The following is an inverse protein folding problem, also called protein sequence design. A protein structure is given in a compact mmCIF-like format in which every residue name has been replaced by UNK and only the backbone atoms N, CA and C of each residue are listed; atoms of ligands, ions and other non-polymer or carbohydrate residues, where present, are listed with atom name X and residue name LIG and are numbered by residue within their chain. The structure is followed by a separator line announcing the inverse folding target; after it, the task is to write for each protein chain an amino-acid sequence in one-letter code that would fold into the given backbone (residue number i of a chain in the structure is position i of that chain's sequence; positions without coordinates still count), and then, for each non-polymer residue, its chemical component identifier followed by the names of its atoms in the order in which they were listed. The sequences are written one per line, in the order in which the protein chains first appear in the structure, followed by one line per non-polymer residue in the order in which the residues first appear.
data_IF_084774032976
#
_entry.id   IF_084774032976
#
_cell.length_a   1.000
_cell.length_b   1.000
_cell.length_c   1.000
_cell.angle_alpha   90.00
_cell.angle_beta   90.00
_cell.angle_gamma   90.00
#
_symmetry.space_group_name_H-M   'P 1'
#
loop_
_entity.id
_entity.type
_entity.pdbx_description
1 polymer ?
#
# COMPACT_ATOMS: atom_id res chain seq x y z
N UNK A 1 0.77 -13.00 44.01
CA UNK A 1 -0.30 -12.44 43.07
C UNK A 1 -1.03 -14.23 42.89
N UNK A 2 -2.64 -13.84 43.04
CA UNK A 2 -3.39 -14.78 42.59
C UNK A 2 -3.66 -15.40 41.14
N UNK A 3 -3.38 -17.01 41.32
CA UNK A 3 -3.17 -17.38 40.07
C UNK A 3 -4.86 -16.78 38.77
N UNK A 4 -5.69 -16.71 39.07
CA UNK A 4 -7.07 -15.89 38.55
C UNK A 4 -6.67 -15.12 38.06
N UNK A 5 -5.90 -13.95 38.69
CA UNK A 5 -5.33 -12.57 38.10
C UNK A 5 -4.48 -12.68 37.00
N UNK A 6 -3.31 -13.60 36.88
CA UNK A 6 -2.97 -14.19 35.73
C UNK A 6 -3.65 -14.55 34.63
N UNK A 7 -3.92 -15.16 34.74
CA UNK A 7 -4.91 -15.81 33.91
C UNK A 7 -5.76 -14.66 33.18
N UNK A 8 -6.47 -14.33 33.95
CA UNK A 8 -7.39 -13.23 33.24
C UNK A 8 -6.16 -12.27 32.59
N UNK A 9 -5.14 -11.41 33.02
CA UNK A 9 -4.51 -11.11 32.23
C UNK A 9 -3.46 -11.32 30.90
N UNK A 10 -3.30 -12.44 30.90
CA UNK A 10 -2.69 -13.45 30.12
C UNK A 10 -3.85 -13.62 28.35
N UNK A 11 -5.10 -13.98 29.22
CA UNK A 11 -5.82 -14.26 28.10
C UNK A 11 -6.53 -12.64 27.01
N UNK A 12 -6.01 -11.42 28.15
CA UNK A 12 -6.45 -9.95 27.61
C UNK A 12 -5.32 -9.56 26.73
N UNK A 13 -3.78 -10.51 27.10
CA UNK A 13 -2.61 -9.54 25.90
C UNK A 13 -2.83 -10.41 24.97
N UNK A 14 -3.28 -11.69 25.20
CA UNK A 14 -2.91 -12.86 24.03
C UNK A 14 -4.05 -12.94 22.97
N UNK A 15 -5.57 -11.94 23.46
CA UNK A 15 -6.47 -11.49 22.76
C UNK A 15 -5.74 -9.92 21.96
N UNK A 16 -5.52 -9.08 22.65
CA UNK A 16 -5.05 -7.76 22.12
C UNK A 16 -4.17 -7.94 20.88
N UNK A 17 -3.10 -8.97 21.15
CA UNK A 17 -1.66 -9.15 20.20
C UNK A 17 -2.30 -9.87 19.13
N UNK A 18 -2.90 -10.78 19.55
CA UNK A 18 -4.07 -11.41 17.81
C UNK A 18 -4.72 -10.19 17.39
N UNK A 19 -5.35 -9.60 17.97
CA UNK A 19 -6.27 -8.99 16.93
C UNK A 19 -5.24 -7.85 16.17
N UNK A 20 -4.17 -6.99 16.99
CA UNK A 20 -3.25 -5.74 16.04
C UNK A 20 -2.51 -7.00 15.02
N UNK A 21 -2.18 -8.19 15.50
CA UNK A 21 -1.50 -9.05 13.63
C UNK A 21 -2.56 -9.41 13.25
N UNK A 22 -3.76 -9.73 13.13
CA UNK A 22 -4.80 -9.75 12.31
C UNK A 22 -5.06 -8.53 11.44
N UNK A 23 -5.26 -7.40 12.12
CA UNK A 23 -6.09 -6.35 11.84
C UNK A 23 -4.85 -5.64 10.31
N UNK A 24 -4.10 -5.95 10.35
CA UNK A 24 -3.39 -5.67 8.24
C UNK A 24 -4.02 -6.23 7.61
N UNK A 25 -4.63 -7.47 7.86
CA UNK A 25 -4.56 -8.61 7.10
C UNK A 25 -6.15 -8.51 6.66
N UNK A 26 -6.99 -8.23 7.71
CA UNK A 26 -8.53 -8.12 7.45
C UNK A 26 -8.70 -6.80 6.53
N UNK A 27 -7.60 -6.17 7.10
CA UNK A 27 -8.19 -4.23 5.90
C UNK A 27 -7.63 -4.81 4.58
N UNK A 28 -6.07 -5.57 4.39
CA UNK A 28 -5.98 -5.55 3.00
C UNK A 28 -7.12 -6.61 1.98
N UNK A 29 -7.88 -7.81 2.95
CA UNK A 29 -8.84 -8.34 2.39
C UNK A 29 -9.90 -7.31 2.13
N UNK A 30 -10.82 -6.50 2.85
CA UNK A 30 -11.57 -6.11 2.86
C UNK A 30 -11.73 -5.10 1.45
N UNK A 31 -11.69 -6.26 0.30
CA UNK A 31 -12.05 -5.90 -0.98
C UNK A 31 -13.13 -4.70 -1.41
N UNK A 32 -13.74 -3.96 -0.16
CA UNK A 32 -14.56 -3.33 -0.67
C UNK A 32 -14.51 -2.14 -1.80
N UNK A 33 -13.27 -1.44 -1.41
CA UNK A 33 -13.04 -0.41 -1.87
C UNK A 33 -11.68 -0.17 -2.21
N UNK A 34 -10.86 0.00 -3.54
CA UNK A 34 -9.48 -0.11 -3.44
C UNK A 34 -9.20 1.33 -2.69
N UNK A 35 -8.35 1.83 -2.11
CA UNK A 35 -7.75 2.81 -1.85
C UNK A 35 -7.10 3.83 -3.23
N UNK A 36 -6.62 2.88 -4.33
CA UNK A 36 -6.46 3.37 -5.55
C UNK A 36 -7.42 2.68 -6.10
N UNK A 37 -8.20 4.01 -7.02
CA UNK A 37 -8.79 3.47 -8.55
C UNK A 37 -7.71 3.21 -9.35
N UNK A 38 -7.60 1.89 -9.82
CA UNK A 38 -6.44 2.07 -11.35
C UNK A 38 -7.19 2.47 -12.43
N UNK A 39 -8.53 2.79 -12.64
CA UNK A 39 -9.20 3.13 -13.34
C UNK A 39 -9.81 4.77 -13.87
N UNK A 40 -9.57 5.46 -13.10
CA UNK A 40 -8.76 6.70 -12.79
C UNK A 40 -7.45 7.43 -12.84
N UNK A 41 -7.32 8.28 -13.13
CA UNK A 41 -6.22 8.69 -13.64
C UNK A 41 -5.35 9.19 -12.04
N UNK A 42 -4.23 9.20 -11.40
CA UNK A 42 -3.73 9.07 -10.47
C UNK A 42 -3.55 11.17 -9.93
N UNK A 43 -4.21 10.93 -8.64
CA UNK A 43 -4.02 12.57 -8.57
C UNK A 43 -3.40 13.08 -8.98
N UNK A 44 -3.55 14.65 -9.15
CA UNK A 44 -2.60 15.39 -9.44
C UNK A 44 -1.36 15.38 -8.10
N UNK A 45 -1.42 15.41 -7.38
CA UNK A 45 -0.41 15.28 -5.60
C UNK A 45 0.64 14.13 -6.33
N UNK A 46 0.04 12.95 -6.98
CA UNK A 46 0.89 12.04 -7.26
C UNK A 46 1.77 11.89 -8.55
N UNK A 47 0.94 12.99 -8.99
CA UNK A 47 1.80 12.67 -10.50
C UNK A 47 2.34 14.42 -11.07
N UNK A 48 2.12 15.30 -10.19
CA UNK A 48 3.39 16.65 -9.41
C UNK A 48 4.54 16.17 -8.94
N UNK A 49 4.93 15.45 -10.03
CA UNK A 49 6.25 15.28 -10.28
C UNK A 49 6.78 16.67 -10.55
N UNK A 50 7.89 16.81 -8.69
CA UNK A 50 8.42 18.45 -8.80
C UNK A 50 9.22 18.65 -9.86
N UNK A 51 10.00 19.92 -9.89
CA UNK A 51 10.68 20.45 -11.02
C UNK A 51 11.87 19.69 -11.49
N UNK A 52 12.37 18.83 -10.89
CA UNK A 52 13.31 18.03 -11.03
C UNK A 52 12.93 16.56 -10.72
N UNK A 53 12.72 15.83 -11.65
CA UNK A 53 12.11 14.53 -11.99
C UNK A 53 12.78 13.88 -12.64
N UNK A 54 12.82 13.14 -12.28
CA UNK A 54 13.47 11.95 -13.53
C UNK A 54 13.02 11.16 -14.57
N UNK A 55 12.83 12.33 -15.57
CA UNK A 55 12.02 12.03 -16.72
C UNK A 55 13.16 11.66 -17.55
N UNK A 56 14.21 11.17 -17.20
CA UNK A 56 15.71 10.29 -18.06
C UNK A 56 15.38 9.26 -17.93
N UNK A 57 14.74 8.25 -17.03
CA UNK A 57 14.32 6.92 -16.82
C UNK A 57 13.65 6.05 -18.66
N UNK A 58 14.49 6.43 -19.80
CA UNK A 58 14.15 5.63 -20.93
C UNK A 58 13.79 4.03 -20.67
N UNK A 59 13.30 3.71 -19.47
CA UNK A 59 12.96 2.22 -18.45
C UNK A 59 11.53 1.45 -19.37
N UNK A 60 10.86 2.78 -20.74
CA UNK A 60 9.89 2.46 -21.63
C UNK A 60 11.17 1.50 -22.67
N UNK A 61 11.64 0.82 -22.85
CA UNK A 61 12.52 0.30 -24.34
C UNK A 61 12.66 0.97 -25.90
N UNK A 62 13.55 0.50 -26.32
CA UNK A 62 14.32 1.21 -28.06
C UNK A 62 12.70 1.17 -28.77
N UNK A 63 12.29 2.20 -29.13
CA UNK A 63 11.22 3.02 -29.79
C UNK A 63 11.34 2.04 -30.94
N UNK A 64 10.43 0.90 -31.62
CA UNK A 64 11.37 0.13 -32.98
C UNK A 64 10.76 0.59 -34.31
N UNK A 65 10.33 2.03 -34.39
CA UNK A 65 9.58 2.73 -35.61
C UNK A 65 10.82 3.70 -36.48
N UNK A 66 10.78 3.82 -37.69
CA UNK A 66 11.81 4.57 -38.12
C UNK A 66 10.61 5.85 -37.90
N UNK A 67 11.40 7.13 -37.23
CA UNK A 67 10.64 8.29 -37.22
C UNK A 67 11.10 8.91 -38.85
N UNK A 68 10.41 9.00 -39.93
CA UNK A 68 11.00 9.89 -40.60
C UNK A 68 10.32 11.40 -40.49
N UNK A 69 11.51 12.39 -40.30
CA UNK A 69 10.96 14.28 -39.73
C UNK A 69 11.31 14.38 -41.35
N UNK A 70 10.33 15.40 -41.30
CA UNK A 70 9.79 16.08 -41.86
C UNK A 70 10.37 16.99 -41.84
#
# INVERSE_FOLDING_TARGET
MTRTRNVIVATGLLAFASAGLAFPFYMASSRGKPVIDSSKPLPPQATFRGPYINTGSRDIGPDPGPYTKN
#
